data_IF_917476785111
#
_entry.id   IF_917476785111
#
_cell.length_a   1.000
_cell.length_b   1.000
_cell.length_c   1.000
_cell.angle_alpha   90.00
_cell.angle_beta   90.00
_cell.angle_gamma   90.00
#
_symmetry.space_group_name_H-M   'P 1'
#
loop_
_entity.id
_entity.type
_entity.pdbx_description
1 polymer ?
#
# COMPACT_ATOMS: atom_id res chain seq x y z
N UNK A 1 20.13 0.75 -8.19
CA UNK A 1 19.07 0.47 -8.56
C UNK A 1 18.52 0.72 -9.57
N UNK A 2 17.62 0.05 -10.57
CA UNK A 2 17.33 0.44 -12.24
C UNK A 2 15.80 0.88 -11.73
N UNK A 3 14.86 2.08 -12.92
CA UNK A 3 13.91 2.28 -12.24
C UNK A 3 12.50 1.13 -12.82
N UNK A 4 12.71 0.18 -13.44
CA UNK A 4 12.13 -0.95 -13.31
C UNK A 4 12.51 -2.17 -11.91
N UNK A 5 13.24 -1.86 -11.32
CA UNK A 5 13.46 -1.84 -9.91
C UNK A 5 13.26 -1.39 -8.86
N UNK A 6 12.46 -0.20 -8.89
CA UNK A 6 11.82 1.07 -8.51
C UNK A 6 10.66 0.75 -8.14
N UNK A 7 9.98 0.73 -9.22
CA UNK A 7 8.63 0.31 -10.07
C UNK A 7 8.03 -1.46 -9.19
N UNK A 8 8.97 -2.13 -9.00
CA UNK A 8 8.96 -3.41 -8.77
C UNK A 8 8.24 -3.60 -7.22
N UNK A 9 9.58 -3.03 -6.77
CA UNK A 9 9.63 -2.30 -4.94
C UNK A 9 8.32 -1.68 -4.85
N UNK A 10 8.24 -0.70 -5.39
CA UNK A 10 7.01 -0.11 -5.03
C UNK A 10 5.75 -0.94 -4.83
N UNK A 11 5.13 -1.55 -5.95
CA UNK A 11 4.26 -3.07 -5.99
C UNK A 11 4.46 -3.85 -5.46
N UNK A 12 5.52 -4.11 -4.92
CA UNK A 12 5.76 -5.20 -3.88
C UNK A 12 5.39 -4.52 -2.55
N UNK A 13 5.68 -3.60 -2.14
CA UNK A 13 5.39 -2.49 -1.14
C UNK A 13 3.85 -2.81 -0.55
N UNK A 14 3.07 -2.30 -1.61
CA UNK A 14 1.70 -2.08 -1.96
C UNK A 14 1.12 -3.34 -1.38
N UNK A 15 1.99 -4.30 -2.49
CA UNK A 15 1.23 -6.36 -1.75
C UNK A 15 1.42 -5.99 -0.38
N UNK A 16 2.65 -5.92 0.05
CA UNK A 16 2.88 -6.55 1.57
C UNK A 16 1.46 -5.89 2.40
N UNK A 17 1.29 -4.42 2.34
CA UNK A 17 0.81 -3.52 2.82
C UNK A 17 -0.66 -3.81 2.75
N UNK A 18 -1.48 -4.66 1.63
CA UNK A 18 -2.45 -5.17 1.63
C UNK A 18 -2.89 -6.25 2.27
N UNK A 19 -1.60 -6.78 2.36
CA UNK A 19 -1.87 -8.43 3.22
C UNK A 19 -1.53 -8.24 4.82
N UNK A 20 -1.06 -7.25 4.96
CA UNK A 20 -0.93 -6.78 6.83
C UNK A 20 -2.38 -6.72 7.39
N UNK A 21 -2.75 -7.57 8.31
CA UNK A 21 -3.84 -7.28 9.75
C UNK A 21 -4.31 -6.07 9.36
N UNK A 22 -6.04 -6.13 9.42
CA UNK A 22 -6.53 -4.52 9.56
C UNK A 22 -5.99 -3.80 10.61
N UNK A 23 -5.89 -4.53 11.73
CA UNK A 23 -5.68 -3.23 12.57
C UNK A 23 -4.11 -2.97 12.59
N UNK A 24 -3.18 -3.24 11.97
CA UNK A 24 -2.56 -3.24 11.63
C UNK A 24 -1.73 -2.01 10.41
N UNK A 25 -2.48 -1.71 9.52
CA UNK A 25 -2.68 -0.81 8.43
C UNK A 25 -2.74 0.16 8.35
N UNK A 26 -3.42 0.49 9.49
CA UNK A 26 -3.67 2.13 9.73
C UNK A 26 -3.39 2.02 11.21
N UNK A 27 -2.66 3.16 12.60
CA UNK A 27 -2.62 3.74 13.43
C UNK A 27 -3.99 3.99 13.66
N UNK A 28 -4.90 3.24 14.42
CA UNK A 28 -6.03 3.62 15.12
C UNK A 28 -5.24 4.39 16.21
N UNK A 29 -5.70 5.68 16.50
CA UNK A 29 -5.56 6.35 17.59
C UNK A 29 -6.06 5.84 18.65
N UNK A 30 -5.18 5.71 19.82
CA UNK A 30 -5.78 4.45 20.79
C UNK A 30 -7.06 4.63 21.60
N UNK A 31 -8.07 3.89 20.78
CA UNK A 31 -9.42 4.07 20.92
C UNK A 31 -9.71 2.45 22.09
N UNK A 32 -9.55 3.48 23.67
CA UNK A 32 -10.00 2.75 25.12
C UNK A 32 -11.29 2.02 24.71
N UNK A 33 -11.39 1.48 23.80
CA UNK A 33 -12.40 -0.03 23.56
C UNK A 33 -12.15 -1.07 24.46
N UNK A 34 -12.04 -1.48 25.33
CA UNK A 34 -12.46 -2.51 25.95
C UNK A 34 -11.97 -3.92 25.38
N UNK A 35 -11.09 -4.84 26.05
CA UNK A 35 -11.00 -6.37 24.77
C UNK A 35 -12.64 -6.90 24.62
N UNK A 36 -12.62 -6.94 23.07
CA UNK A 36 -13.36 -8.11 22.81
C UNK A 36 -13.43 -9.48 23.51
N UNK A 37 -14.84 -9.68 23.81
CA UNK A 37 -15.27 -10.47 24.98
C UNK A 37 -15.13 -11.50 24.27
N UNK A 38 -14.08 -12.72 24.78
CA UNK A 38 -14.27 -14.30 23.65
C UNK A 38 -15.17 -14.45 23.24
N UNK A 39 -15.10 -15.02 21.95
CA UNK A 39 -16.90 -15.77 21.42
C UNK A 39 -17.21 -17.05 22.73
N UNK A 40 -18.50 -17.09 22.69
CA UNK A 40 -18.80 -18.27 23.98
C UNK A 40 -18.32 -19.73 22.70
N UNK A 41 -17.64 -20.71 23.81
CA UNK A 41 -17.49 -21.70 23.69
C UNK A 41 -18.15 -22.63 22.96
N UNK A 42 -19.28 -22.28 23.11
CA UNK A 42 -20.49 -22.99 22.44
C UNK A 42 -20.87 -22.39 20.67
N UNK A 43 -20.27 -21.22 20.15
CA UNK A 43 -20.32 -20.68 19.33
C UNK A 43 -19.31 -20.93 18.23
N UNK A 44 -17.98 -21.55 18.97
CA UNK A 44 -16.92 -21.71 18.41
C UNK A 44 -16.91 -22.61 17.41
N UNK A 45 -17.86 -23.52 17.02
CA UNK A 45 -18.47 -25.08 16.58
C UNK A 45 -18.86 -24.21 14.69
N UNK A 46 -17.79 -23.15 14.43
CA UNK A 46 -17.71 -23.26 12.92
C UNK A 46 -19.33 -22.95 11.76
N UNK A 47 -19.98 -22.09 12.33
CA UNK A 47 -21.24 -22.20 11.66
C UNK A 47 -21.04 -20.40 10.55
N UNK A 48 -19.94 -20.08 11.23
CA UNK A 48 -19.33 -18.75 10.56
C UNK A 48 -18.78 -19.16 8.92
N UNK A 49 -19.00 -18.24 7.93
CA UNK A 49 -17.81 -18.62 6.72
C UNK A 49 -16.67 -18.46 6.68
N UNK A 50 -16.20 -19.33 6.17
CA UNK A 50 -13.94 -19.25 6.45
C UNK A 50 -13.96 -18.15 6.14
N UNK A 51 -13.68 -16.95 6.25
CA UNK A 51 -12.76 -15.81 5.73
C UNK A 51 -11.26 -16.45 5.22
N UNK A 52 -11.34 -16.75 4.26
CA UNK A 52 -9.73 -17.20 3.41
C UNK A 52 -8.67 -15.88 3.66
N UNK A 53 -8.65 -15.66 5.18
CA UNK A 53 -7.12 -14.60 4.86
C UNK A 53 -5.83 -14.79 3.49
N UNK A 54 -5.25 -13.79 3.47
CA UNK A 54 -3.92 -14.05 2.33
C UNK A 54 -2.75 -14.26 3.55
N UNK A 55 -1.41 -14.74 3.37
CA UNK A 55 -0.80 -15.25 4.14
C UNK A 55 -0.46 -13.67 4.90
N UNK A 56 0.14 -13.61 6.38
CA UNK A 56 1.09 -13.06 6.89
C UNK A 56 2.26 -12.75 6.29
N UNK A 57 2.71 -11.34 5.60
CA UNK A 57 3.70 -10.99 4.95
C UNK A 57 5.40 -11.34 5.84
N UNK A 58 6.10 -12.06 5.15
CA UNK A 58 7.38 -12.02 6.18
C UNK A 58 8.21 -11.08 6.75
N UNK A 59 8.66 -10.79 7.88
CA UNK A 59 9.36 -9.60 8.45
C UNK A 59 10.40 -9.27 7.75
N UNK A 60 10.95 -9.45 6.84
CA UNK A 60 11.90 -9.09 5.64
C UNK A 60 11.30 -8.13 4.55
N UNK A 61 9.61 -9.03 4.24
CA UNK A 61 9.07 -8.37 3.30
C UNK A 61 8.76 -6.94 3.66
N UNK A 62 8.41 -6.63 5.18
CA UNK A 62 7.63 -5.52 5.96
C UNK A 62 8.91 -4.64 5.75
N UNK A 63 10.41 -5.10 6.16
CA UNK A 63 11.09 -4.07 6.48
C UNK A 63 11.22 -3.34 4.91
N UNK A 64 11.22 -4.59 3.66
CA UNK A 64 11.48 -3.58 2.70
C UNK A 64 10.38 -2.79 2.60
N UNK A 65 9.49 -3.28 2.40
CA UNK A 65 7.73 -2.15 2.50
C UNK A 65 7.85 -0.67 3.42
N UNK A 66 8.47 -0.74 4.25
CA UNK A 66 8.90 0.25 4.88
C UNK A 66 9.94 1.25 4.17
N UNK A 67 11.17 0.59 3.77
CA UNK A 67 12.43 1.07 3.42
C UNK A 67 11.68 1.78 2.17
N UNK A 68 10.80 1.67 1.12
CA UNK A 68 10.08 1.98 -0.08
C UNK A 68 9.29 3.09 0.48
N UNK A 69 8.39 3.01 1.65
CA UNK A 69 7.46 4.25 2.57
C UNK A 69 8.42 5.77 2.36
N UNK A 70 9.57 5.18 3.07
CA UNK A 70 10.65 5.82 3.46
C UNK A 70 11.04 6.77 1.98
N UNK A 71 11.33 6.00 0.79
CA UNK A 71 11.67 6.62 -0.40
C UNK A 71 10.49 7.57 -1.14
N UNK A 72 9.32 6.87 -0.75
CA UNK A 72 8.34 8.30 -1.35
C UNK A 72 8.06 9.52 -0.50
N UNK A 73 9.13 9.61 0.48
CA UNK A 73 9.18 10.97 1.74
C UNK A 73 10.46 11.85 0.23
N UNK A 74 11.43 11.39 -0.47
CA UNK A 74 11.88 12.19 -1.69
C UNK A 74 11.26 12.91 -2.78
N UNK A 75 10.21 12.40 -2.89
CA UNK A 75 9.26 12.80 -3.73
C UNK A 75 8.07 14.24 -3.26
N UNK A 76 7.91 15.19 -4.01
CA UNK A 76 6.87 16.03 -3.73
C UNK A 76 5.22 15.01 -3.72
N UNK A 77 4.60 15.54 -2.59
CA UNK A 77 3.18 15.16 -2.21
C UNK A 77 2.46 14.56 -3.36
N UNK A 78 2.52 15.07 -4.45
CA UNK A 78 1.49 15.14 -5.57
C UNK A 78 2.25 13.69 -6.29
N UNK A 79 3.44 13.54 -6.44
CA UNK A 79 3.79 12.60 -7.17
C UNK A 79 3.75 10.94 -6.29
N UNK A 80 3.68 11.63 -4.60
CA UNK A 80 3.62 10.73 -3.41
C UNK A 80 2.35 9.75 -4.08
N UNK A 81 1.51 10.21 -3.82
CA UNK A 81 0.21 9.84 -3.92
C UNK A 81 -0.31 8.83 -5.14
N UNK A 82 0.25 9.56 -6.80
CA UNK A 82 0.22 9.08 -7.64
C UNK A 82 1.31 7.75 -8.06
N UNK A 83 1.86 7.85 -7.21
CA UNK A 83 3.07 6.32 -7.73
C UNK A 83 2.44 5.35 -6.83
N UNK A 84 2.05 5.42 -5.68
CA UNK A 84 1.05 4.84 -4.09
C UNK A 84 -0.04 4.18 -5.02
N UNK A 85 -0.99 5.56 -5.39
CA UNK A 85 -2.04 4.44 -5.85
C UNK A 85 -1.85 3.87 -6.89
N UNK A 86 -0.75 3.83 -8.20
CA UNK A 86 -0.84 3.14 -9.36
C UNK A 86 -0.01 1.75 -9.02
N UNK A 87 0.89 1.69 -7.61
CA UNK A 87 1.34 0.53 -6.93
C UNK A 87 -0.13 -0.24 -6.03
N UNK A 88 -0.71 0.12 -6.04
CA UNK A 88 -2.38 0.05 -5.57
C UNK A 88 -3.09 -0.74 -6.61
N UNK A 89 -2.51 -0.57 -7.85
CA UNK A 89 -2.89 -1.29 -8.86
C UNK A 89 -4.62 -0.50 -9.31
N UNK A 90 -4.65 0.83 -9.22
CA UNK A 90 -5.42 2.02 -9.42
C UNK A 90 -5.09 1.64 -11.06
N UNK A 91 -6.56 1.81 -11.76
CA UNK A 91 -6.13 2.24 -13.25
C UNK A 91 -6.07 3.47 -13.47
N UNK A 92 -5.06 3.86 -14.58
CA UNK A 92 -5.13 5.23 -15.36
C UNK A 92 -6.50 5.89 -15.35
N UNK A 93 -7.78 5.44 -15.73
CA UNK A 93 -8.91 6.31 -16.00
C UNK A 93 -9.21 6.45 -14.75
N UNK A 94 -8.82 5.73 -13.74
CA UNK A 94 -9.35 5.91 -11.91
C UNK A 94 -8.50 7.67 -11.17
N UNK A 95 -7.24 7.28 -11.83
CA UNK A 95 -5.95 7.51 -11.57
C UNK A 95 -6.29 9.57 -11.96
N UNK A 96 -6.42 9.26 -13.22
CA UNK A 96 -7.37 10.88 -13.76
C UNK A 96 -8.05 11.62 -13.58
N UNK A 97 -9.08 11.23 -13.45
CA UNK A 97 -10.68 11.12 -12.85
C UNK A 97 -10.37 11.86 -10.75
N UNK A 98 -9.13 10.95 -10.46
CA UNK A 98 -9.03 11.34 -8.73
C UNK A 98 -7.90 12.89 -8.98
N UNK A 99 -7.07 12.91 -9.60
CA UNK A 99 -6.03 13.80 -9.70
C UNK A 99 -6.70 14.97 -10.73
N UNK A 100 -7.72 15.06 -11.21
CA UNK A 100 -8.52 15.83 -12.20
C UNK A 100 -7.76 16.17 -13.85
N UNK A 101 -7.73 14.96 -14.31
CA UNK A 101 -6.54 15.13 -15.30
C UNK A 101 -6.77 13.92 -16.31
N UNK A 102 -6.60 14.54 -17.56
CA UNK A 102 -6.53 13.40 -18.82
C UNK A 102 -5.95 12.08 -18.52
N UNK A 103 -6.08 11.00 -18.72
CA UNK A 103 -5.30 9.48 -18.60
C UNK A 103 -3.88 9.50 -19.61
N UNK A 104 -3.38 10.63 -20.51
CA UNK A 104 -2.56 10.48 -21.02
C UNK A 104 -1.08 11.95 -19.89
N UNK A 105 -1.97 12.75 -19.58
CA UNK A 105 -1.48 13.59 -18.63
C UNK A 105 -0.85 12.93 -17.27
N UNK A 106 -1.92 12.06 -16.59
CA UNK A 106 -1.46 11.10 -15.57
C UNK A 106 -0.95 10.48 -15.70
N UNK A 107 -0.28 9.83 -16.62
CA UNK A 107 0.59 9.04 -17.16
C UNK A 107 2.18 9.39 -17.53
N UNK A 108 2.40 10.59 -17.99
CA UNK A 108 3.06 11.38 -18.10
C UNK A 108 3.77 11.77 -16.51
N UNK A 109 3.02 11.96 -15.43
CA UNK A 109 3.04 13.19 -14.45
C UNK A 109 3.65 11.79 -13.82
N UNK A 110 2.91 10.38 -13.68
CA UNK A 110 3.76 9.15 -13.19
C UNK A 110 4.88 8.92 -13.43
N UNK A 111 5.82 8.97 -14.46
CA UNK A 111 6.84 8.50 -14.84
C UNK A 111 7.56 9.64 -14.64
N UNK A 112 7.62 10.78 -14.53
CA UNK A 112 8.32 11.92 -13.94
C UNK A 112 8.46 11.75 -12.66
N UNK A 113 7.27 11.26 -12.01
CA UNK A 113 7.47 10.81 -10.48
C UNK A 113 8.18 9.55 -10.86
N UNK A 114 8.35 8.77 -11.12
CA UNK A 114 9.14 7.76 -11.18
C UNK A 114 10.71 8.21 -11.22
N UNK A 115 11.02 8.75 -12.18
CA UNK A 115 12.09 9.47 -13.06
C UNK A 115 12.91 10.42 -11.23
N UNK A 116 12.07 10.98 -10.70
CA UNK A 116 12.09 11.78 -9.83
C UNK A 116 12.58 10.79 -8.40
N UNK A 117 12.02 10.14 -8.44
CA UNK A 117 12.29 9.39 -6.79
C UNK A 117 13.64 8.34 -7.43
N UNK A 118 13.51 8.19 -8.56
CA UNK A 118 15.42 7.10 -9.06
C UNK A 118 15.90 8.09 -8.90
N UNK A 119 16.34 9.51 -9.51
CA UNK A 119 17.50 10.39 -8.97
C UNK A 119 17.20 11.04 -7.94
N UNK A 120 16.03 10.74 -6.82
CA UNK A 120 16.16 11.27 -5.50
C UNK A 120 17.02 9.68 -4.82
N UNK A 121 17.14 8.68 -5.15
CA UNK A 121 17.74 7.63 -4.31
C UNK A 121 19.34 7.19 -4.87
N UNK A 122 19.96 7.88 -5.68
CA UNK A 122 21.20 7.80 -6.20
C UNK A 122 22.21 8.75 -5.48
#
# INVERSE_FOLDING_TARGET
>A
MDMAEVITRLNEAASVLRRLPEGSRYERPFLTSWPDYRPDPNTAYGYEDVEVKPPIPSPAAIQRMEEVLDWLQLVPVEYRRLLWFRAEGWSWRKLGRYFGCGSRQVRLRWRDGVVGLWEGLR
#
